data_IF_894690518133
#
_entry.id   IF_894690518133
#
_cell.length_a   1.000
_cell.length_b   1.000
_cell.length_c   1.000
_cell.angle_alpha   90.00
_cell.angle_beta   90.00
_cell.angle_gamma   90.00
#
_symmetry.space_group_name_H-M   'P 1'
#
loop_
_entity.id
_entity.type
_entity.pdbx_description
1 polymer ?
#
# COMPACT_ATOMS: atom_id res chain seq x y z
N UNK A 1 6.00 -5.70 30.40
CA UNK A 1 5.08 -5.80 29.14
C UNK A 1 5.16 -4.86 28.35
N UNK A 2 5.66 -5.17 27.09
CA UNK A 2 5.65 -4.67 26.04
C UNK A 2 4.32 -4.74 25.22
N UNK A 3 3.78 -2.91 25.86
CA UNK A 3 2.81 -2.52 25.05
C UNK A 3 3.04 -2.25 23.41
N UNK A 4 2.48 -3.06 22.92
CA UNK A 4 2.17 -2.75 21.68
C UNK A 4 2.01 -1.38 20.80
N UNK A 5 3.44 -0.90 20.46
CA UNK A 5 2.76 1.03 20.03
C UNK A 5 2.92 1.34 18.86
N UNK A 6 2.13 1.44 17.77
CA UNK A 6 1.97 2.14 16.44
C UNK A 6 1.91 3.62 16.61
N UNK A 7 2.96 3.91 16.29
CA UNK A 7 3.47 4.91 15.87
C UNK A 7 3.12 5.77 14.73
N UNK A 8 2.87 7.10 14.36
CA UNK A 8 2.76 7.64 13.05
C UNK A 8 3.90 8.71 12.49
N UNK A 9 4.05 8.38 11.22
CA UNK A 9 5.26 8.94 10.80
C UNK A 9 5.16 9.62 9.39
N UNK A 10 6.03 10.74 9.03
CA UNK A 10 5.83 11.20 7.94
C UNK A 10 6.47 10.46 6.69
N UNK A 11 5.83 9.83 6.01
CA UNK A 11 6.51 9.79 4.64
C UNK A 11 8.18 10.37 4.23
N UNK A 12 8.78 9.53 4.34
CA UNK A 12 9.58 10.41 3.75
C UNK A 12 10.20 10.70 2.48
N UNK A 13 10.29 12.14 1.94
CA UNK A 13 9.93 12.97 0.77
C UNK A 13 9.02 13.24 0.76
N UNK A 14 7.73 13.27 1.78
CA UNK A 14 6.35 13.20 0.95
C UNK A 14 5.34 14.23 2.20
N UNK A 15 5.66 15.44 2.57
CA UNK A 15 5.26 16.04 3.72
C UNK A 15 3.81 16.30 4.15
N UNK A 16 3.09 15.58 3.09
CA UNK A 16 1.39 15.55 3.57
C UNK A 16 1.03 13.96 3.59
N UNK A 17 2.22 13.29 3.41
CA UNK A 17 1.95 11.36 3.70
C UNK A 17 2.15 11.23 4.83
N UNK A 18 1.19 10.35 5.66
CA UNK A 18 1.80 10.20 7.49
C UNK A 18 1.34 8.43 6.93
N UNK A 19 2.11 7.81 8.11
CA UNK A 19 2.22 5.78 7.80
C UNK A 19 2.37 5.59 9.30
N UNK A 20 1.23 4.96 9.36
CA UNK A 20 1.17 3.97 10.31
C UNK A 20 2.21 2.68 11.08
N UNK A 21 2.98 2.75 11.69
CA UNK A 21 4.09 1.76 11.91
C UNK A 21 4.46 1.00 13.09
N UNK A 22 4.89 0.45 13.43
CA UNK A 22 4.93 -0.70 14.32
C UNK A 22 6.24 -1.44 15.02
N UNK A 23 7.56 -1.04 15.46
CA UNK A 23 8.53 -1.49 15.74
C UNK A 23 8.60 -3.00 15.43
N UNK A 24 7.69 -3.96 16.08
CA UNK A 24 7.92 -5.36 15.93
C UNK A 24 7.69 -5.70 14.47
N UNK A 25 7.35 -4.81 13.49
CA UNK A 25 6.92 -5.66 12.28
C UNK A 25 7.94 -4.77 10.98
N UNK A 26 8.40 -5.54 10.28
CA UNK A 26 9.05 -4.72 8.91
C UNK A 26 8.85 -3.60 8.43
N UNK A 27 9.15 -2.34 8.95
CA UNK A 27 9.17 -1.30 8.46
C UNK A 27 9.42 -0.70 6.85
N UNK A 28 8.69 -0.14 5.92
CA UNK A 28 9.21 -0.01 4.73
C UNK A 28 10.60 0.24 4.03
N UNK A 29 11.31 -0.10 3.19
CA UNK A 29 12.60 -0.33 2.57
C UNK A 29 12.56 1.23 1.94
N UNK A 30 13.68 1.39 1.10
CA UNK A 30 14.01 2.71 0.49
C UNK A 30 13.57 2.24 -0.98
N UNK A 31 13.19 0.95 -1.41
CA UNK A 31 12.86 0.01 -2.46
C UNK A 31 11.12 1.09 -2.80
N UNK A 32 10.84 0.54 -1.37
CA UNK A 32 9.42 0.85 -1.24
C UNK A 32 9.02 3.02 -1.87
N UNK A 33 9.67 3.40 -1.77
CA UNK A 33 10.19 4.65 -1.79
C UNK A 33 10.39 4.28 -4.09
N UNK A 34 11.24 4.20 -4.01
CA UNK A 34 12.00 4.48 -5.48
C UNK A 34 10.58 3.42 -6.60
N UNK A 35 10.44 2.23 -6.20
CA UNK A 35 9.08 2.03 -6.76
C UNK A 35 8.47 2.62 -8.08
N UNK A 36 7.43 3.36 -6.77
CA UNK A 36 6.52 4.09 -7.71
C UNK A 36 6.78 5.20 -8.89
N UNK A 37 8.18 5.58 -8.36
CA UNK A 37 8.99 6.54 -9.36
C UNK A 37 8.99 5.87 -10.83
N UNK A 38 9.82 4.43 -10.54
CA UNK A 38 9.74 3.70 -11.88
C UNK A 38 8.45 3.52 -12.71
N UNK A 39 7.23 3.59 -12.19
CA UNK A 39 6.29 3.28 -12.56
C UNK A 39 5.60 4.33 -14.74
N UNK A 40 5.47 3.55 -15.21
CA UNK A 40 4.73 4.45 -16.30
C UNK A 40 3.26 4.68 -16.13
N UNK A 41 2.79 5.50 -15.68
CA UNK A 41 1.62 6.06 -15.16
C UNK A 41 0.86 6.49 -16.52
N UNK A 42 -0.49 6.07 -16.54
CA UNK A 42 -1.57 6.69 -17.57
C UNK A 42 -2.72 6.73 -17.02
N UNK A 43 -3.75 7.56 -17.33
CA UNK A 43 -4.68 8.32 -16.98
C UNK A 43 -5.95 6.97 -17.06
N UNK A 44 -6.42 6.61 -15.79
CA UNK A 44 -7.06 5.82 -15.18
C UNK A 44 -6.91 3.89 -15.43
N UNK A 45 -6.11 3.93 -14.68
CA UNK A 45 -5.48 2.49 -14.32
C UNK A 45 -6.15 1.93 -13.43
N UNK A 46 -6.10 0.57 -13.41
CA UNK A 46 -6.44 -0.33 -12.56
C UNK A 46 -5.27 -1.10 -11.72
N UNK A 47 -4.82 -0.47 -10.65
CA UNK A 47 -3.12 -0.78 -9.98
C UNK A 47 -3.17 -1.81 -8.61
N UNK A 48 -2.59 -2.68 -8.66
CA UNK A 48 -2.48 -3.42 -7.29
C UNK A 48 -1.16 -3.62 -7.19
N UNK A 49 -0.61 -3.72 -5.75
CA UNK A 49 0.73 -3.78 -4.79
C UNK A 49 0.64 -4.67 -4.20
N UNK A 50 1.47 -6.15 -4.67
CA UNK A 50 1.58 -7.19 -4.14
C UNK A 50 2.61 -7.34 -2.95
N UNK A 51 1.99 -7.74 -1.66
CA UNK A 51 3.05 -7.43 -0.38
C UNK A 51 2.67 -6.39 -0.17
N UNK A 52 1.77 -5.49 0.24
CA UNK A 52 1.62 -3.71 0.36
C UNK A 52 2.64 -3.70 1.47
N UNK A 53 2.62 -4.54 2.82
CA UNK A 53 3.08 -4.16 3.72
C UNK A 53 2.13 -2.77 4.68
N UNK A 54 2.30 -1.89 5.33
CA UNK A 54 1.74 -0.93 5.62
C UNK A 54 1.69 -0.24 5.00
N UNK A 55 1.83 0.01 3.37
CA UNK A 55 1.08 0.74 2.11
C UNK A 55 1.81 1.46 1.54
N UNK A 56 2.98 1.67 2.06
CA UNK A 56 4.22 2.52 1.53
C UNK A 56 3.81 3.16 -0.19
N UNK A 57 3.86 2.05 -1.21
CA UNK A 57 3.57 1.69 -2.19
C UNK A 57 2.55 2.62 -2.71
N UNK A 58 0.90 2.36 -2.43
CA UNK A 58 -0.12 2.75 -2.34
C UNK A 58 0.15 4.18 -2.10
N UNK A 59 0.03 4.42 -1.46
CA UNK A 59 0.30 6.12 -0.58
C UNK A 59 1.37 6.75 -2.06
N UNK A 60 2.64 6.61 -1.84
CA UNK A 60 3.19 7.60 -2.80
C UNK A 60 2.55 7.32 -4.52
N UNK A 61 1.88 6.06 -4.60
CA UNK A 61 1.46 6.01 -5.99
C UNK A 61 -0.04 7.16 -6.31
N UNK A 62 -0.67 6.78 -5.05
CA UNK A 62 -2.07 8.07 -4.85
C UNK A 62 -0.97 9.72 -5.23
N UNK A 63 -0.29 10.35 -4.95
CA UNK A 63 0.38 11.26 -5.40
C UNK A 63 0.97 11.68 -6.88
N UNK A 64 0.86 10.32 -7.69
CA UNK A 64 1.25 10.06 -9.61
C UNK A 64 0.05 10.12 -9.72
N UNK A 65 -0.96 9.72 -9.64
CA UNK A 65 -2.09 9.47 -10.37
C UNK A 65 -3.46 9.61 -9.52
N UNK A 66 -4.28 9.65 -10.31
CA UNK A 66 -5.87 9.47 -10.04
C UNK A 66 -6.51 7.87 -9.96
N UNK A 67 -5.58 7.11 -10.47
CA UNK A 67 -6.35 5.83 -10.55
C UNK A 67 -6.70 5.51 -9.39
N UNK A 68 -7.59 4.15 -9.10
CA UNK A 68 -7.40 3.38 -7.78
C UNK A 68 -6.56 2.57 -7.63
N UNK A 69 -6.14 1.94 -6.34
CA UNK A 69 -5.00 1.46 -5.87
C UNK A 69 -5.49 0.41 -5.02
N UNK A 70 -4.97 -1.14 -5.64
CA UNK A 70 -5.41 -2.08 -4.62
C UNK A 70 -3.99 -2.91 -4.14
N UNK A 71 -3.72 -2.90 -2.75
CA UNK A 71 -2.59 -3.09 -1.82
C UNK A 71 -3.12 -4.98 -1.30
N UNK A 72 -2.49 -5.86 -1.29
CA UNK A 72 -2.64 -6.92 -0.79
C UNK A 72 -1.52 -6.95 0.41
N UNK A 73 -1.76 -7.71 1.21
CA UNK A 73 -1.24 -8.07 2.69
C UNK A 73 -1.98 -8.87 3.57
N UNK A 74 -0.85 -10.30 3.67
CA UNK A 74 -1.57 -11.64 3.78
C UNK A 74 -1.61 -11.51 5.52
N UNK A 75 -0.27 -10.75 6.26
CA UNK A 75 -0.30 -10.57 7.45
C UNK A 75 -1.57 -9.70 8.04
N UNK A 76 -2.34 -10.35 8.82
CA UNK A 76 -3.72 -9.25 9.68
C UNK A 76 -3.04 -8.43 10.13
N UNK A 77 -2.38 -8.08 11.19
CA UNK A 77 -1.50 -7.15 11.72
C UNK A 77 -0.96 -5.94 10.85
N UNK A 78 -0.37 -6.54 9.79
CA UNK A 78 -0.19 -5.36 9.22
C UNK A 78 -0.73 -4.91 8.36
N UNK A 79 -1.55 -5.24 7.99
CA UNK A 79 -3.24 -4.94 6.81
C UNK A 79 -4.06 -3.85 7.94
N UNK A 80 -3.77 -4.40 8.94
CA UNK A 80 -4.39 -3.66 9.91
C UNK A 80 -3.50 -1.98 10.02
N UNK A 81 -2.04 -1.78 9.77
CA UNK A 81 -1.48 -0.95 9.90
C UNK A 81 -1.80 -0.35 8.47
N UNK A 82 -1.62 -1.23 7.62
CA UNK A 82 -1.97 -0.34 5.95
C UNK A 82 -3.19 0.48 6.04
N UNK A 83 -4.73 -0.73 6.34
CA UNK A 83 -5.89 0.70 6.39
C UNK A 83 -5.84 1.43 7.01
N UNK A 84 -5.12 1.53 8.54
CA UNK A 84 -5.41 2.56 9.15
C UNK A 84 -4.44 4.24 8.34
N UNK A 85 -2.80 3.26 7.72
CA UNK A 85 -2.31 4.63 7.08
C UNK A 85 -3.30 5.07 5.84
N UNK A 86 -3.87 4.46 5.30
CA UNK A 86 -4.76 5.06 4.22
C UNK A 86 -6.26 6.03 4.67
N UNK A 87 -6.70 5.52 5.72
CA UNK A 87 -7.48 6.25 6.81
C UNK A 87 -6.91 7.74 7.23
N UNK A 88 -5.85 7.77 7.64
CA UNK A 88 -5.25 8.93 8.03
C UNK A 88 -5.03 9.96 7.29
N UNK A 89 -4.80 9.29 5.83
CA UNK A 89 -4.52 9.90 4.53
C UNK A 89 -5.70 10.82 3.86
N UNK A 90 -6.87 9.87 4.57
CA UNK A 90 -8.32 10.19 4.08
C UNK A 90 -8.56 9.73 2.66
N UNK A 91 -7.67 8.47 1.97
CA UNK A 91 -7.64 8.09 0.44
C UNK A 91 -8.50 6.95 0.60
N UNK A 92 -9.39 6.15 1.38
CA UNK A 92 -10.46 5.10 1.26
C UNK A 92 -10.99 4.92 0.38
N UNK A 93 -11.36 6.48 -0.66
CA UNK A 93 -12.13 6.36 -1.62
C UNK A 93 -10.91 6.18 -3.11
N UNK A 94 -10.16 5.89 -2.75
CA UNK A 94 -8.86 5.62 -3.86
C UNK A 94 -8.37 4.57 -3.56
N UNK A 95 -7.88 4.61 -2.51
CA UNK A 95 -6.99 2.63 -2.18
C UNK A 95 -7.80 1.84 -1.20
N UNK A 96 -7.93 0.85 -1.50
CA UNK A 96 -8.40 -0.31 -1.14
C UNK A 96 -7.38 -1.42 -0.59
N UNK A 97 -7.63 -1.81 0.63
CA UNK A 97 -6.26 -2.99 1.36
C UNK A 97 -7.09 -4.31 1.36
N UNK A 98 -6.73 -5.34 0.53
CA UNK A 98 -7.43 -6.73 0.99
C UNK A 98 -5.80 -7.68 1.51
N UNK A 99 -6.92 -8.34 2.81
CA UNK A 99 -6.14 -9.26 3.63
C UNK A 99 -6.19 -10.74 3.31
N UNK A 100 -5.51 -10.85 1.64
CA UNK A 100 -5.03 -12.45 1.21
C UNK A 100 -4.17 -12.51 0.78
N UNK A 101 -3.95 -13.60 0.76
CA UNK A 101 -2.72 -14.31 -0.04
C UNK A 101 -2.76 -14.00 -1.57
N UNK A 102 -1.80 -13.49 -1.95
CA UNK A 102 -1.28 -12.92 -3.14
C UNK A 102 -2.04 -14.45 -4.40
N UNK A 103 -1.23 -15.62 -3.99
CA UNK A 103 -2.09 -17.08 -4.76
C UNK A 103 -3.75 -17.01 -4.70
N UNK A 104 -4.54 -16.76 -3.92
CA UNK A 104 -5.81 -16.54 -4.47
C UNK A 104 -6.22 -15.43 -5.43
N UNK A 105 -5.46 -14.63 -5.43
CA UNK A 105 -6.16 -13.54 -6.52
C UNK A 105 -7.14 -14.11 -7.78
N UNK A 106 -6.32 -15.00 -8.25
CA UNK A 106 -7.14 -15.68 -9.37
C UNK A 106 -8.86 -16.33 -9.45
N UNK A 107 -8.70 -16.61 -8.28
CA UNK A 107 -10.14 -16.70 -7.44
C UNK A 107 -10.88 -14.80 -7.00
N UNK A 108 -10.20 -14.33 -7.24
CA UNK A 108 -11.20 -13.01 -6.96
C UNK A 108 -11.39 -11.71 -8.01
N UNK A 109 -10.85 -11.98 -8.82
CA UNK A 109 -9.81 -11.27 -10.00
C UNK A 109 -10.19 -12.09 -11.70
N UNK A 110 -10.72 -11.73 -12.59
CA UNK A 110 -10.51 -11.99 -13.56
C UNK A 110 -8.87 -11.50 -14.04
N UNK A 111 -8.55 -12.71 -15.13
CA UNK A 111 -7.72 -12.62 -15.86
C UNK A 111 -7.40 -10.96 -16.40
N UNK A 112 -6.32 -10.23 -17.20
CA UNK A 112 -6.26 -8.85 -17.31
C UNK A 112 -7.09 -7.81 -16.37
N UNK A 113 -6.94 -7.96 -15.45
CA UNK A 113 -8.18 -7.23 -14.90
C UNK A 113 -7.03 -5.98 -14.53
N UNK A 114 -5.49 -5.94 -14.03
CA UNK A 114 -4.88 -5.15 -13.95
C UNK A 114 -4.19 -4.65 -14.82
N UNK A 115 -3.84 -3.02 -15.07
CA UNK A 115 -2.92 -2.48 -16.10
C UNK A 115 -1.68 -2.48 -15.20
N UNK A 116 -1.36 -2.51 -13.90
CA UNK A 116 -0.20 -1.94 -13.44
C UNK A 116 -0.20 -3.46 -12.38
N UNK A 117 1.39 -3.93 -12.20
CA UNK A 117 1.46 -4.66 -10.54
C UNK A 117 2.86 -4.43 -10.39
N UNK A 118 2.60 -4.07 -9.09
CA UNK A 118 4.02 -3.23 -7.82
C UNK A 118 4.32 -4.54 -7.36
N UNK A 119 5.42 -4.96 -7.19
CA UNK A 119 5.70 -5.99 -5.81
C UNK A 119 7.29 -5.86 -4.94
N UNK A 120 7.67 -5.58 -3.35
CA UNK A 120 8.52 -5.28 -3.28
C UNK A 120 8.93 -6.19 -2.42
#
# INVERSE_FOLDING_TARGET
MNVKKNVINDLVGYDNLKIVQNNEYFNFSLESILIPRFCILKKKMKIIDFCTGNAPIPLILSTLTDSEIIGVEVQKEIYDLATESVKINSLEDRISILNEDVKKLPDLFETDTFDLITCN
#
